data_IF_223899902883
#
_entry.id   IF_223899902883
#
_cell.length_a   1.000
_cell.length_b   1.000
_cell.length_c   1.000
_cell.angle_alpha   90.00
_cell.angle_beta   90.00
_cell.angle_gamma   90.00
#
_symmetry.space_group_name_H-M   'P 1'
#
loop_
_entity.id
_entity.type
_entity.pdbx_description
1 polymer ?
#
# COMPACT_ATOMS: atom_id res chain seq x y z
N UNK A 1 28.33 36.98 -12.81
CA UNK A 1 26.64 36.02 -12.48
C UNK A 1 26.83 35.14 -13.13
N UNK A 2 26.59 33.77 -12.47
CA UNK A 2 26.24 32.71 -13.04
C UNK A 2 24.75 32.36 -12.67
N UNK A 3 23.78 31.78 -14.11
CA UNK A 3 22.56 32.12 -14.19
C UNK A 3 22.24 31.08 -12.81
N UNK A 4 21.72 31.13 -12.01
CA UNK A 4 20.70 30.22 -11.10
C UNK A 4 19.59 29.49 -11.50
N UNK A 5 19.58 28.37 -11.87
CA UNK A 5 19.12 27.13 -12.76
C UNK A 5 17.97 27.37 -11.39
N UNK A 6 16.59 27.43 -11.73
CA UNK A 6 15.37 26.94 -11.59
C UNK A 6 15.03 25.65 -11.13
N UNK A 7 15.59 25.40 -9.79
CA UNK A 7 15.47 23.87 -9.98
C UNK A 7 13.82 23.45 -9.46
N UNK A 8 13.03 22.88 -10.08
CA UNK A 8 11.51 22.79 -9.70
C UNK A 8 11.11 21.44 -8.80
N UNK A 9 10.89 21.38 -7.67
CA UNK A 9 10.18 21.01 -6.50
C UNK A 9 9.62 19.46 -7.41
N UNK A 10 9.22 19.19 -8.72
CA UNK A 10 8.33 18.33 -9.22
C UNK A 10 8.39 17.15 -8.93
N UNK A 11 9.76 16.45 -8.58
CA UNK A 11 9.98 15.48 -8.20
C UNK A 11 9.59 14.99 -6.93
N UNK A 12 9.64 16.05 -5.82
CA UNK A 12 9.27 15.51 -4.88
C UNK A 12 7.61 15.74 -4.52
N UNK A 13 6.73 16.69 -5.20
CA UNK A 13 5.55 16.22 -4.90
C UNK A 13 5.13 14.95 -5.81
N UNK A 14 5.64 14.87 -6.69
CA UNK A 14 5.44 13.26 -7.57
C UNK A 14 5.43 12.47 -6.50
N UNK A 15 7.26 12.40 -6.07
CA UNK A 15 7.10 10.89 -5.18
C UNK A 15 6.25 11.10 -4.07
N UNK A 16 5.93 12.10 -3.15
CA UNK A 16 4.89 12.46 -1.99
C UNK A 16 3.62 11.95 -2.49
N UNK A 17 2.84 11.93 -3.80
CA UNK A 17 1.85 11.51 -4.45
C UNK A 17 2.01 10.25 -5.02
N UNK A 18 2.84 9.75 -5.82
CA UNK A 18 2.90 8.66 -5.90
C UNK A 18 2.70 7.87 -4.24
N UNK A 19 3.81 7.63 -3.46
CA UNK A 19 3.74 7.45 -2.33
C UNK A 19 2.68 7.69 -1.85
N UNK A 20 1.82 8.13 -1.31
CA UNK A 20 -0.13 8.61 -0.79
C UNK A 20 -0.43 7.67 -1.80
N UNK A 21 -0.64 7.52 -2.97
CA UNK A 21 -1.17 6.91 -3.97
C UNK A 21 -0.87 4.84 -3.83
N UNK A 22 0.14 4.59 -3.63
CA UNK A 22 0.76 3.59 -3.21
C UNK A 22 -0.06 3.20 -1.68
N UNK A 23 0.62 3.88 -1.27
CA UNK A 23 -0.42 3.45 0.49
C UNK A 23 -1.56 3.51 0.53
N UNK A 24 -2.74 4.32 0.25
CA UNK A 24 -4.11 4.48 -0.61
C UNK A 24 -4.16 2.81 -1.27
N UNK A 25 -3.82 2.68 -2.16
CA UNK A 25 -4.28 1.14 -3.27
C UNK A 25 -3.69 -0.11 -2.10
N UNK A 26 -2.08 -0.27 -1.16
CA UNK A 26 -2.09 -0.69 -0.50
C UNK A 26 -3.24 -1.23 1.32
N UNK A 27 -3.49 -0.63 1.26
CA UNK A 27 -4.76 0.03 2.56
C UNK A 27 -6.36 -0.86 1.52
N UNK A 28 -6.39 -0.40 0.45
CA UNK A 28 -7.44 -1.30 0.18
C UNK A 28 -7.38 -2.73 -0.44
N UNK A 29 -6.15 -2.79 -0.69
CA UNK A 29 -6.16 -3.94 -0.95
C UNK A 29 -5.67 -5.14 0.14
N UNK A 30 -5.18 -4.86 1.18
CA UNK A 30 -5.35 -5.18 2.23
C UNK A 30 -6.63 -5.49 3.22
N UNK A 31 -7.33 -4.97 3.08
CA UNK A 31 -8.99 -4.88 3.52
C UNK A 31 -9.61 -6.47 2.31
N UNK A 32 -9.18 -6.09 1.21
CA UNK A 32 -10.04 -7.22 0.31
C UNK A 32 -9.03 -8.56 0.74
N UNK A 33 -7.91 -8.42 1.13
CA UNK A 33 -7.26 -9.85 1.92
C UNK A 33 -8.43 -10.28 2.80
N UNK A 34 -8.29 -9.21 4.24
CA UNK A 34 -9.37 -9.91 5.28
C UNK A 34 -10.64 -10.16 5.28
N UNK A 35 -11.30 -9.65 3.64
CA UNK A 35 -12.60 -10.15 3.70
C UNK A 35 -12.27 -11.57 2.77
N UNK A 36 -11.43 -11.58 1.97
CA UNK A 36 -10.97 -12.76 1.18
C UNK A 36 -10.64 -14.04 2.29
N UNK A 37 -9.83 -13.65 3.04
CA UNK A 37 -9.97 -15.05 4.02
C UNK A 37 -10.78 -15.01 5.21
N UNK A 38 -12.06 -13.71 5.36
CA UNK A 38 -13.05 -14.38 6.41
C UNK A 38 -13.84 -15.02 5.24
N UNK A 39 -14.25 -15.11 4.19
CA UNK A 39 -14.82 -15.95 3.53
C UNK A 39 -14.79 -17.01 2.65
N UNK A 40 -13.36 -17.35 2.83
CA UNK A 40 -12.79 -18.55 2.85
C UNK A 40 -12.81 -19.26 4.23
N UNK A 41 -12.96 -18.36 5.55
CA UNK A 41 -13.15 -19.29 6.91
C UNK A 41 -14.58 -19.75 6.69
N UNK A 42 -15.71 -18.49 7.00
CA UNK A 42 -17.23 -18.66 6.65
C UNK A 42 -16.94 -19.89 5.84
N UNK A 43 -16.70 -20.23 4.21
CA UNK A 43 -17.36 -21.27 3.51
C UNK A 43 -16.56 -23.00 3.73
N UNK A 44 -15.39 -22.75 5.08
CA UNK A 44 -14.83 -23.89 5.29
C UNK A 44 -15.26 -24.42 6.48
N UNK A 45 -16.22 -23.39 7.87
CA UNK A 45 -15.67 -23.54 8.84
C UNK A 45 -17.40 -22.93 9.19
N UNK A 46 -18.60 -22.59 8.99
CA UNK A 46 -19.28 -21.75 9.73
C UNK A 46 -20.86 -22.29 8.56
N UNK A 47 -21.28 -23.30 9.18
CA UNK A 47 -22.63 -24.00 9.05
C UNK A 47 -23.76 -22.24 8.72
N UNK A 48 -23.62 -21.60 8.04
CA UNK A 48 -24.61 -20.19 7.57
C UNK A 48 -25.25 -20.65 6.69
N UNK A 49 -26.93 -21.20 7.08
CA UNK A 49 -28.02 -22.17 6.39
C UNK A 49 -28.72 -20.55 5.60
N UNK A 50 -28.32 -19.01 5.89
CA UNK A 50 -28.65 -17.92 4.86
C UNK A 50 -27.88 -17.73 4.33
N UNK A 51 -26.73 -17.87 3.99
CA UNK A 51 -25.25 -17.92 3.09
C UNK A 51 -25.49 -18.29 1.79
N UNK A 52 -26.60 -18.29 0.76
CA UNK A 52 -26.57 -18.69 -0.55
C UNK A 52 -25.12 -19.25 -0.95
N UNK A 53 -24.43 -20.20 -0.82
CA UNK A 53 -22.84 -20.18 -0.99
C UNK A 53 -23.43 -21.76 -1.67
N UNK A 54 -22.53 -22.60 -3.17
CA UNK A 54 -22.57 -23.48 -3.26
C UNK A 54 -22.67 -24.59 -2.69
N UNK A 55 -21.88 -24.43 -1.39
CA UNK A 55 -21.05 -25.45 -0.39
C UNK A 55 -22.26 -25.30 0.73
N UNK A 56 -23.31 -24.51 0.61
CA UNK A 56 -24.12 -25.07 2.35
C UNK A 56 -25.31 -25.72 2.06
N UNK A 57 -25.09 -26.16 0.70
CA UNK A 57 -26.52 -27.43 0.44
C UNK A 57 -25.79 -28.73 0.85
N UNK A 58 -24.12 -28.92 0.95
CA UNK A 58 -23.24 -30.11 1.01
C UNK A 58 -23.92 -30.86 2.45
N UNK A 59 -24.28 -31.96 2.05
CA UNK A 59 -23.92 -33.02 3.60
C UNK A 59 -22.31 -32.61 4.18
N UNK A 60 -22.61 -33.05 5.49
CA UNK A 60 -21.23 -32.96 6.50
C UNK A 60 -20.07 -33.64 5.98
N UNK A 61 -20.06 -34.81 5.20
CA UNK A 61 -19.36 -35.89 4.86
C UNK A 61 -18.66 -35.40 3.54
N UNK A 62 -19.27 -34.43 2.42
CA UNK A 62 -18.77 -33.70 1.17
C UNK A 62 -18.17 -32.81 1.44
N UNK A 63 -18.52 -31.98 2.59
CA UNK A 63 -17.97 -30.55 2.96
C UNK A 63 -16.47 -31.05 3.89
N UNK A 64 -16.33 -32.07 4.56
CA UNK A 64 -14.97 -32.63 5.26
C UNK A 64 -14.14 -32.90 4.63
N UNK A 65 -14.49 -33.66 3.07
CA UNK A 65 -13.98 -33.81 2.10
C UNK A 65 -13.14 -32.92 0.96
N UNK A 66 -13.72 -31.90 1.00
CA UNK A 66 -13.40 -30.79 0.01
C UNK A 66 -12.80 -29.76 0.80
N UNK A 67 -12.69 -29.53 1.86
CA UNK A 67 -12.12 -28.20 2.52
C UNK A 67 -10.76 -27.50 1.61
N UNK A 68 -11.14 -26.03 1.53
CA UNK A 68 -10.00 -25.78 0.86
C UNK A 68 -8.93 -25.64 1.48
N UNK A 69 -8.15 -26.24 0.83
CA UNK A 69 -6.72 -25.71 1.55
C UNK A 69 -5.48 -25.08 0.86
N UNK A 70 -5.55 -23.78 1.66
CA UNK A 70 -4.66 -22.55 1.33
C UNK A 70 -3.38 -22.49 0.49
N UNK A 71 -3.50 -22.95 -0.94
CA UNK A 71 -2.76 -22.64 -2.02
C UNK A 71 -1.61 -21.83 -1.58
N UNK A 72 -0.75 -21.95 -2.52
CA UNK A 72 0.54 -21.04 -2.57
C UNK A 72 0.10 -19.38 -2.83
N UNK A 73 -0.98 -18.78 -2.90
CA UNK A 73 -1.68 -17.82 -3.46
C UNK A 73 -1.43 -16.81 -2.19
N UNK A 74 -1.77 -17.41 -0.77
CA UNK A 74 -2.28 -16.58 -0.23
C UNK A 74 -0.92 -16.02 0.64
N UNK A 75 -0.16 -16.60 0.55
CA UNK A 75 1.51 -16.07 1.26
C UNK A 75 1.76 -15.62 -0.36
N UNK A 76 1.88 -15.18 -1.17
CA UNK A 76 2.65 -14.60 -2.68
C UNK A 76 1.22 -13.23 -2.19
N UNK A 77 0.31 -13.44 -2.30
CA UNK A 77 -1.24 -11.77 -2.04
C UNK A 77 -0.20 -11.12 -0.70
N UNK A 78 0.17 -12.15 0.78
CA UNK A 78 0.28 -11.31 1.52
C UNK A 78 1.81 -10.49 1.24
N UNK A 79 2.97 -11.04 0.48
CA UNK A 79 4.02 -10.95 0.15
C UNK A 79 3.64 -9.22 -0.71
N UNK A 80 2.87 -9.31 -1.47
CA UNK A 80 2.72 -8.14 -2.82
C UNK A 80 2.16 -7.20 -1.86
N UNK A 81 1.25 -7.77 -1.02
CA UNK A 81 0.90 -6.47 -0.06
C UNK A 81 2.48 -5.76 0.77
N UNK A 82 2.66 -6.15 1.30
CA UNK A 82 3.92 -6.03 1.99
C UNK A 82 5.04 -5.04 0.97
N UNK A 83 4.81 -5.69 0.08
CA UNK A 83 5.77 -4.68 -1.47
C UNK A 83 5.60 -3.62 -1.46
N UNK A 84 3.47 -3.36 -1.68
CA UNK A 84 3.33 -2.25 -1.91
C UNK A 84 3.46 -1.18 -1.06
N UNK A 85 3.21 -1.59 0.53
CA UNK A 85 4.19 -0.66 1.88
C UNK A 85 4.74 -0.31 1.59
N UNK A 86 6.29 -1.59 1.29
CA UNK A 86 7.77 -0.62 1.16
C UNK A 86 7.68 0.06 -0.12
N UNK A 87 7.42 0.07 -0.88
CA UNK A 87 7.75 1.23 -2.28
C UNK A 87 7.06 2.46 -1.25
N UNK A 88 5.70 2.50 -0.48
CA UNK A 88 5.49 3.30 -0.58
C UNK A 88 5.80 4.42 0.26
N UNK A 89 6.45 3.86 1.25
CA UNK A 89 7.35 4.25 2.54
C UNK A 89 8.91 4.96 1.67
N UNK A 90 9.39 4.34 0.65
CA UNK A 90 10.42 4.55 0.38
C UNK A 90 10.16 5.84 -0.40
N UNK A 91 9.04 5.88 -0.87
CA UNK A 91 8.59 7.39 -1.79
C UNK A 91 8.08 8.08 -1.13
N UNK A 92 7.72 8.31 -0.02
CA UNK A 92 7.39 9.12 1.31
C UNK A 92 8.54 9.60 1.75
N UNK A 93 9.73 8.49 1.67
CA UNK A 93 11.07 9.03 2.70
C UNK A 93 11.70 9.46 1.43
N UNK A 94 11.85 9.29 0.05
CA UNK A 94 12.43 10.35 -0.34
C UNK A 94 11.90 11.66 -1.19
N UNK A 95 10.73 11.74 -0.79
CA UNK A 95 10.02 13.32 -0.52
C UNK A 95 10.69 14.27 0.12
N UNK A 96 10.84 13.07 1.14
CA UNK A 96 11.32 14.17 2.74
C UNK A 96 12.97 14.44 3.01
N UNK A 97 13.74 13.54 2.48
CA UNK A 97 15.49 13.72 2.01
C UNK A 97 15.75 14.80 1.46
N UNK A 98 15.01 15.14 0.08
CA UNK A 98 15.40 16.06 -1.13
C UNK A 98 15.35 17.44 -0.02
N UNK A 99 16.44 17.78 0.02
CA UNK A 99 16.99 18.87 0.87
C UNK A 99 16.23 20.43 0.53
N UNK A 100 15.48 21.39 1.10
CA UNK A 100 14.91 22.27 0.33
C UNK A 100 16.26 23.37 -0.06
N UNK A 101 15.97 23.58 -2.02
CA UNK A 101 16.74 24.73 -1.73
C UNK A 101 16.63 26.01 -1.91
N UNK A 102 17.13 26.68 -0.84
CA UNK A 102 16.94 27.98 0.08
C UNK A 102 17.04 28.30 1.32
N UNK A 103 18.42 28.55 1.70
CA UNK A 103 18.21 28.79 3.01
C UNK A 103 20.05 30.26 2.67
N UNK A 104 20.41 29.35 2.03
CA UNK A 104 22.41 30.06 1.66
C UNK A 104 22.04 31.66 1.07
N UNK A 105 20.43 31.81 0.44
CA UNK A 105 20.70 32.69 -0.25
C UNK A 105 19.79 34.30 0.40
N UNK A 106 19.73 34.03 2.05
CA UNK A 106 19.03 35.14 2.59
C UNK A 106 20.14 35.53 3.32
N UNK A 107 21.62 35.22 3.79
CA UNK A 107 22.19 34.96 4.73
C UNK A 107 23.19 36.21 3.81
N UNK A 108 23.65 36.02 2.54
CA UNK A 108 24.22 37.23 1.55
C UNK A 108 23.78 38.08 1.83
N UNK A 109 22.44 38.12 1.58
CA UNK A 109 21.86 39.65 1.19
C UNK A 109 21.66 40.43 2.45
N UNK A 110 21.83 39.85 3.38
CA UNK A 110 21.60 40.42 4.51
C UNK A 110 23.02 41.17 5.13
N UNK A 111 24.26 40.34 4.64
CA UNK A 111 25.50 40.78 4.86
C UNK A 111 26.47 41.72 3.87
N UNK A 112 25.68 42.07 3.00
CA UNK A 112 25.97 43.19 2.01
C UNK A 112 25.47 44.27 1.92
N UNK A 113 24.25 44.77 3.52
CA UNK A 113 23.51 45.55 3.38
C UNK A 113 24.33 46.57 4.67
N UNK A 114 25.49 45.86 5.57
CA UNK A 114 26.37 46.94 6.27
C UNK A 114 27.72 47.54 6.06
#
# INVERSE_FOLDING_TARGET
>A
MRPQKIRYRTAQYTALGGGAALWLTGLIYFISLLLYYEDLTQENYRLDTKLTSARSAWTTTVRDNTVYSHGGMVPMAWSACLLIYAGSIFQLMASVFEKPVREETKEYVENDEE
#
